data_IF_961277973310
#
_entry.id   IF_961277973310
#
_cell.length_a   1.000
_cell.length_b   1.000
_cell.length_c   1.000
_cell.angle_alpha   90.00
_cell.angle_beta   90.00
_cell.angle_gamma   90.00
#
_symmetry.space_group_name_H-M   'P 1'
#
loop_
_entity.id
_entity.type
_entity.pdbx_description
1 polymer ?
#
# COMPACT_ATOMS: atom_id res chain seq x y z
N UNK A 1 13.03 10.16 -3.78
CA UNK A 1 12.91 8.64 -4.06
C UNK A 1 12.33 8.45 -5.34
N UNK A 2 13.32 7.55 -6.09
CA UNK A 2 12.44 6.81 -7.49
C UNK A 2 11.54 5.85 -7.08
N UNK A 3 11.00 5.12 -8.13
CA UNK A 3 10.08 4.11 -8.02
C UNK A 3 10.77 2.68 -7.46
N UNK A 4 11.93 2.60 -7.40
CA UNK A 4 12.79 1.27 -7.25
C UNK A 4 12.71 1.28 -5.73
N UNK A 5 13.21 2.49 -5.52
CA UNK A 5 13.30 2.78 -3.60
C UNK A 5 12.36 2.80 -2.97
N UNK A 6 11.02 3.65 -3.41
CA UNK A 6 9.74 3.10 -2.89
C UNK A 6 9.03 2.09 -2.79
N UNK A 7 9.33 1.11 -4.10
CA UNK A 7 9.11 -0.28 -3.88
C UNK A 7 10.01 -1.22 -2.97
N UNK A 8 11.03 -0.89 -2.80
CA UNK A 8 11.76 -1.77 -1.62
C UNK A 8 11.54 -1.51 -0.01
N UNK A 9 11.17 0.33 -0.08
CA UNK A 9 10.96 0.66 1.47
C UNK A 9 9.14 0.10 1.69
N UNK A 10 8.27 0.03 0.81
CA UNK A 10 6.94 -0.41 0.37
C UNK A 10 7.09 -1.75 1.00
N UNK A 11 7.68 -2.72 0.14
CA UNK A 11 7.95 -3.81 0.60
C UNK A 11 8.32 -4.22 2.49
N UNK A 12 9.42 -3.18 2.48
CA UNK A 12 9.82 -3.53 3.91
C UNK A 12 8.92 -3.07 5.20
N UNK A 13 8.13 -2.03 5.05
CA UNK A 13 7.11 -1.60 5.51
C UNK A 13 5.95 -2.63 6.01
N UNK A 14 5.11 -3.22 5.19
CA UNK A 14 5.13 -4.26 4.72
C UNK A 14 5.02 -5.60 5.78
N UNK A 15 6.62 -5.42 5.86
CA UNK A 15 7.05 -6.63 6.64
C UNK A 15 6.85 -6.05 8.38
N UNK A 16 7.75 -5.24 8.49
CA UNK A 16 7.54 -4.45 10.06
C UNK A 16 5.70 -4.11 10.44
N UNK A 17 5.00 -4.11 9.37
CA UNK A 17 3.54 -3.85 10.02
C UNK A 17 3.26 -2.17 10.80
N UNK A 18 3.89 -1.59 10.10
CA UNK A 18 3.69 -0.15 10.72
C UNK A 18 3.12 0.67 9.55
N UNK A 19 1.47 0.17 9.55
CA UNK A 19 0.62 0.34 8.76
C UNK A 19 -0.77 1.49 9.21
N UNK A 20 -0.51 2.35 8.92
CA UNK A 20 -1.38 3.29 9.50
C UNK A 20 -3.01 3.27 8.01
N UNK A 21 -4.17 3.13 8.64
CA UNK A 21 -5.21 3.13 7.78
C UNK A 21 -6.02 4.31 7.86
N UNK A 22 -6.18 5.26 6.50
CA UNK A 22 -7.39 6.36 6.74
C UNK A 22 -8.38 5.98 6.89
N UNK A 23 -9.61 6.63 7.10
CA UNK A 23 -10.98 6.33 7.18
C UNK A 23 -11.75 5.90 5.97
N UNK A 24 -11.13 6.42 4.86
CA UNK A 24 -11.39 6.20 3.32
C UNK A 24 -11.06 4.45 3.05
N UNK A 25 -10.13 3.99 3.14
CA UNK A 25 -9.42 3.13 3.49
C UNK A 25 -10.10 1.84 4.10
N UNK A 26 -9.97 2.17 5.75
CA UNK A 26 -11.39 1.20 6.32
C UNK A 26 -12.50 0.98 5.55
N UNK A 27 -13.18 1.97 5.02
CA UNK A 27 -14.29 1.66 4.70
C UNK A 27 -14.02 1.21 3.51
N UNK A 28 -13.53 0.85 2.34
CA UNK A 28 -13.23 0.02 1.44
C UNK A 28 -12.80 -1.28 1.45
N UNK A 29 -12.05 -1.18 2.66
CA UNK A 29 -11.60 -2.55 3.13
C UNK A 29 -12.79 -3.13 3.31
N UNK A 30 -13.67 -3.03 4.01
CA UNK A 30 -15.30 -3.09 4.51
C UNK A 30 -15.65 -3.59 3.21
N UNK A 31 -16.28 -2.44 2.62
CA UNK A 31 -16.94 -2.66 1.28
C UNK A 31 -16.61 -3.88 0.82
N UNK A 32 -15.56 -4.30 0.89
CA UNK A 32 -14.43 -5.36 -0.22
C UNK A 32 -14.30 -6.37 0.00
N UNK A 33 -14.68 -6.44 1.77
CA UNK A 33 -14.23 -7.88 2.78
C UNK A 33 -12.45 -7.40 2.56
N UNK A 34 -11.71 -7.02 2.64
CA UNK A 34 -10.46 -7.34 2.40
C UNK A 34 -10.06 -6.83 4.36
N UNK A 35 -9.08 -7.62 4.48
CA UNK A 35 -8.67 -7.70 5.72
C UNK A 35 -7.02 -6.87 6.33
N UNK A 36 -6.93 -6.74 7.28
CA UNK A 36 -5.32 -5.99 7.80
C UNK A 36 -4.40 -7.04 6.85
N UNK A 37 -4.83 -8.50 7.23
CA UNK A 37 -3.56 -8.95 6.81
C UNK A 37 -3.76 -8.84 4.98
N UNK A 38 -4.29 -9.08 4.15
CA UNK A 38 -4.83 -9.32 2.93
C UNK A 38 -3.72 -7.64 2.76
N UNK A 39 -3.87 -6.83 3.02
CA UNK A 39 -2.96 -5.37 2.85
C UNK A 39 -1.93 -5.45 3.00
N UNK A 40 -1.98 -6.12 4.40
CA UNK A 40 -0.39 -6.62 4.35
C UNK A 40 1.08 -7.45 3.28
N UNK A 41 -0.27 -8.30 2.90
CA UNK A 41 0.23 -9.43 1.92
C UNK A 41 0.77 -8.42 0.73
N UNK A 42 -0.43 -7.87 0.03
CA UNK A 42 -0.20 -7.03 -0.87
C UNK A 42 0.75 -5.89 -1.10
N UNK A 43 1.33 -5.08 0.71
CA UNK A 43 2.31 -4.93 0.44
C UNK A 43 4.05 -5.17 0.64
N UNK A 44 3.72 -6.62 1.26
CA UNK A 44 5.28 -7.20 0.63
C UNK A 44 5.26 -7.78 -0.29
N UNK A 45 4.54 -8.38 -1.41
CA UNK A 45 4.65 -9.12 -2.57
C UNK A 45 4.25 -7.91 -3.69
N UNK A 46 4.48 -6.30 -3.50
CA UNK A 46 3.82 -5.49 -4.35
C UNK A 46 5.16 -6.27 -5.48
N UNK A 47 4.07 -5.71 -6.56
CA UNK A 47 4.87 -5.67 -7.79
C UNK A 47 5.70 -4.93 -8.65
N UNK A 48 4.78 -4.00 -8.60
CA UNK A 48 4.76 -2.21 -9.31
C UNK A 48 4.32 -1.13 -8.16
N UNK A 49 5.32 -0.48 -8.17
CA UNK A 49 4.76 0.58 -7.37
C UNK A 49 5.14 2.32 -8.49
N UNK A 50 3.88 3.33 -8.82
CA UNK A 50 3.76 4.27 -9.67
C UNK A 50 3.65 5.20 -8.57
N UNK A 51 3.91 6.96 -9.20
CA UNK A 51 3.91 8.29 -8.71
C UNK A 51 2.26 8.57 -8.82
N UNK A 52 1.63 8.64 -7.64
CA UNK A 52 0.22 9.14 -7.56
C UNK A 52 0.25 10.31 -8.35
N UNK A 53 0.71 11.05 -8.87
CA UNK A 53 0.75 12.77 -8.90
C UNK A 53 2.12 13.17 -9.23
N UNK A 54 2.34 13.99 -10.22
CA UNK A 54 3.44 14.92 -10.11
C UNK A 54 3.76 15.89 -9.36
N UNK A 55 3.40 16.22 -8.45
CA UNK A 55 3.14 17.15 -7.06
C UNK A 55 3.79 16.26 -5.69
N UNK A 56 3.56 14.96 -5.75
CA UNK A 56 2.81 14.31 -4.71
C UNK A 56 4.48 13.54 -4.35
N UNK A 57 5.71 13.94 -4.12
CA UNK A 57 6.71 13.25 -4.34
C UNK A 57 7.04 11.72 -2.94
N UNK A 58 5.68 11.67 -2.01
CA UNK A 58 5.17 10.72 -0.93
C UNK A 58 4.27 10.09 -1.37
N UNK A 59 2.99 9.96 -2.38
CA UNK A 59 2.28 9.39 -2.89
C UNK A 59 2.60 8.57 -3.93
N UNK A 60 2.45 7.38 -3.65
CA UNK A 60 2.39 6.15 -4.49
C UNK A 60 1.15 5.61 -4.47
N UNK A 61 1.56 4.79 -6.13
CA UNK A 61 0.07 3.80 -6.18
C UNK A 61 0.58 2.42 -6.26
N UNK A 62 0.16 1.27 -5.87
CA UNK A 62 1.16 -0.02 -6.42
C UNK A 62 -0.21 -1.19 -5.91
N UNK A 63 0.47 -2.48 -6.67
CA UNK A 63 -0.32 -3.40 -6.58
C UNK A 63 0.55 -4.70 -6.45
N UNK A 64 -0.45 -5.77 -5.94
CA UNK A 64 0.10 -7.20 -5.39
C UNK A 64 -1.24 -7.83 -4.85
N UNK A 65 -0.86 -9.11 -4.85
CA UNK A 65 -1.99 -9.94 -3.95
C UNK A 65 -2.14 -9.96 -3.44
N UNK A 66 -3.48 -10.11 -2.38
CA UNK A 66 -3.95 -10.62 -1.04
C UNK A 66 -3.76 -12.11 -0.73
N UNK A 67 -3.91 -12.16 0.78
CA UNK A 67 -3.70 -13.42 1.37
C UNK A 67 -4.68 -14.74 0.48
N UNK A 68 -5.19 -14.44 -0.50
CA UNK A 68 -5.88 -15.35 -1.37
C UNK A 68 -5.42 -15.76 -2.85
N UNK A 69 -4.79 -14.10 -3.00
CA UNK A 69 -4.26 -14.74 -4.75
C UNK A 69 -4.99 -13.64 -5.59
N UNK A 70 -5.97 -12.67 -4.95
CA UNK A 70 -6.90 -11.92 -5.28
C UNK A 70 -5.71 -10.52 -5.67
N UNK A 71 -5.75 -9.80 -6.90
CA UNK A 71 -5.07 -8.30 -6.79
C UNK A 71 -5.84 -7.35 -6.12
N UNK A 72 -4.84 -6.36 -5.34
CA UNK A 72 -5.54 -5.45 -4.56
C UNK A 72 -4.65 -4.23 -5.20
N UNK A 73 -5.49 -2.86 -5.35
CA UNK A 73 -4.61 -2.18 -5.80
C UNK A 73 -4.52 -1.10 -4.20
N UNK A 74 -3.31 -0.16 -4.45
CA UNK A 74 -3.25 0.53 -3.14
C UNK A 74 -2.76 1.77 -3.51
N UNK A 75 -2.73 2.49 -2.46
CA UNK A 75 -2.62 4.03 -2.80
C UNK A 75 -2.03 3.99 -1.12
N UNK A 76 -0.89 4.37 -1.10
CA UNK A 76 0.44 4.92 -0.25
C UNK A 76 0.67 6.16 -0.04
N UNK A 77 0.97 6.55 1.11
CA UNK A 77 1.51 7.79 1.65
C UNK A 77 2.67 7.20 2.24
N UNK A 78 3.94 7.15 1.83
CA UNK A 78 5.39 7.45 2.92
C UNK A 78 5.81 8.51 3.87
N UNK A 79 5.56 8.46 4.98
CA UNK A 79 5.57 9.37 6.10
C UNK A 79 6.56 9.20 7.26
N UNK A 80 7.94 9.42 6.98
CA UNK A 80 8.63 9.37 8.04
C UNK A 80 9.05 7.39 8.83
N UNK A 81 8.88 6.75 7.64
CA UNK A 81 8.52 5.01 7.90
C UNK A 81 7.74 4.36 7.99
N UNK A 82 6.13 5.18 8.03
CA UNK A 82 4.78 4.49 8.05
C UNK A 82 4.19 5.03 6.93
N UNK A 83 3.86 3.72 6.30
CA UNK A 83 2.80 3.44 5.16
C UNK A 83 1.13 4.09 5.79
N UNK A 84 0.75 5.11 5.37
CA UNK A 84 -0.45 5.53 5.02
C UNK A 84 -1.24 5.34 3.97
N UNK A 85 -2.21 3.93 4.03
CA UNK A 85 -2.91 3.20 2.64
C UNK A 85 -4.01 3.91 3.09
N UNK A 86 -4.45 3.96 1.50
CA UNK A 86 -5.88 4.21 0.85
C UNK A 86 -6.32 2.80 -0.14
N UNK A 87 -7.75 2.49 -0.05
CA UNK A 87 -7.66 1.51 -0.87
C UNK A 87 -8.83 1.43 -2.31
N UNK A 88 -8.57 1.25 -3.18
CA UNK A 88 -8.93 1.59 -4.74
C UNK A 88 -9.88 0.46 -5.50
#
# INVERSE_FOLDING_TARGET
MNESDALLEIRRLGHTGLLVFTRHARNRMLERRVKVPDVRHALRHAIIVKRSGPDQASHWTTTGPDAVGDELTLGVVLRGGIIVVTVY
#
